data_IF_462815343384
#
_entry.id   IF_462815343384
#
_cell.length_a   1.000
_cell.length_b   1.000
_cell.length_c   1.000
_cell.angle_alpha   90.00
_cell.angle_beta   90.00
_cell.angle_gamma   90.00
#
_symmetry.space_group_name_H-M   'P 1'
#
loop_
_entity.id
_entity.type
_entity.pdbx_description
1 polymer ?
#
# COMPACT_ATOMS: atom_id res chain seq x y z
N UNK A 1 -28.69 10.81 -19.18
CA UNK A 1 -27.81 11.24 -20.35
C UNK A 1 -26.39 11.94 -20.05
N UNK A 2 -25.40 11.18 -20.24
CA UNK A 2 -23.72 11.76 -19.79
C UNK A 2 -23.35 12.28 -21.06
N UNK A 3 -23.13 13.52 -20.46
CA UNK A 3 -22.86 14.91 -21.69
C UNK A 3 -21.40 13.56 -22.21
N UNK A 4 -21.31 14.14 -23.67
CA UNK A 4 -20.04 13.37 -24.55
C UNK A 4 -18.53 14.01 -23.99
N UNK A 5 -18.51 13.33 -23.30
CA UNK A 5 -16.99 13.12 -22.37
C UNK A 5 -15.91 12.55 -23.61
N UNK A 6 -14.87 12.72 -24.36
CA UNK A 6 -14.16 11.66 -24.72
C UNK A 6 -13.33 11.16 -23.39
N UNK A 7 -13.66 9.89 -23.47
CA UNK A 7 -12.49 9.20 -22.49
C UNK A 7 -11.11 8.97 -22.96
N UNK A 8 -10.66 9.41 -22.23
CA UNK A 8 -9.02 9.06 -22.57
C UNK A 8 -8.47 7.97 -21.84
N UNK A 9 -8.01 6.62 -22.28
CA UNK A 9 -7.49 5.51 -21.53
C UNK A 9 -6.05 5.85 -21.80
N UNK A 10 -5.67 6.36 -20.24
CA UNK A 10 -4.32 6.21 -20.14
C UNK A 10 -3.69 5.01 -19.55
N UNK A 11 -2.64 4.47 -19.99
CA UNK A 11 -2.22 3.54 -19.66
C UNK A 11 -0.87 3.83 -19.13
N UNK A 12 -0.92 3.63 -17.32
CA UNK A 12 0.07 4.02 -16.07
C UNK A 12 1.56 3.38 -16.51
N UNK A 13 1.72 2.08 -16.98
CA UNK A 13 3.33 1.18 -17.06
C UNK A 13 4.28 1.44 -17.95
N UNK A 14 5.26 1.18 -18.15
CA UNK A 14 6.36 0.21 -19.61
C UNK A 14 6.39 -0.45 -18.92
N UNK A 15 6.40 -1.86 -19.43
CA UNK A 15 6.75 -3.45 -19.52
C UNK A 15 7.04 -3.95 -21.30
N UNK A 16 7.63 -4.68 -21.44
CA UNK A 16 7.72 -5.77 -22.13
C UNK A 16 6.82 -6.13 -23.09
N UNK A 17 5.69 -6.12 -22.73
CA UNK A 17 4.48 -6.61 -22.86
C UNK A 17 3.26 -5.45 -23.31
N UNK A 18 3.98 -4.12 -23.54
CA UNK A 18 2.90 -3.18 -24.08
C UNK A 18 2.56 -3.07 -25.61
N UNK A 19 2.83 -3.97 -26.43
CA UNK A 19 2.81 -4.36 -28.12
C UNK A 19 1.49 -5.15 -28.00
N UNK A 20 1.30 -5.73 -27.36
CA UNK A 20 0.17 -6.89 -27.19
C UNK A 20 -0.96 -5.81 -26.63
N UNK A 21 -0.67 -5.16 -25.45
CA UNK A 21 -1.69 -4.56 -24.36
C UNK A 21 -2.55 -3.22 -25.52
N UNK A 22 -1.60 -2.82 -26.08
CA UNK A 22 -2.10 -1.26 -26.88
C UNK A 22 -2.93 -1.70 -27.97
N UNK A 23 -2.34 -3.18 -28.61
CA UNK A 23 -3.32 -3.63 -29.43
C UNK A 23 -4.44 -4.14 -29.09
N UNK A 24 -4.68 -4.99 -27.89
CA UNK A 24 -5.95 -5.40 -27.41
C UNK A 24 -7.02 -4.27 -26.84
N UNK A 25 -6.10 -2.89 -26.38
CA UNK A 25 -7.11 -2.25 -26.08
C UNK A 25 -7.91 -1.28 -27.17
N UNK A 26 -7.63 -0.90 -28.16
CA UNK A 26 -8.08 -0.60 -29.43
C UNK A 26 -8.61 -1.54 -30.21
N UNK A 27 -8.55 -2.53 -29.94
CA UNK A 27 -9.40 -4.22 -30.46
C UNK A 27 -10.69 -3.75 -29.68
N UNK A 28 -10.70 -3.91 -28.23
CA UNK A 28 -12.11 -3.97 -27.58
C UNK A 28 -12.92 -2.45 -27.69
N UNK A 29 -11.70 -1.19 -28.19
CA UNK A 29 -13.39 -0.34 -28.22
C UNK A 29 -13.26 -0.54 -29.60
N UNK A 30 -12.73 -0.35 -31.01
CA UNK A 30 -13.41 -1.23 -31.94
C UNK A 30 -14.20 -1.72 -32.26
N UNK A 31 -14.31 -3.49 -31.42
CA UNK A 31 -15.07 -4.31 -31.17
C UNK A 31 -16.47 -3.88 -30.22
N UNK A 32 -16.39 -2.47 -29.69
CA UNK A 32 -17.54 -2.94 -29.00
C UNK A 32 -17.91 -1.27 -29.66
N UNK A 33 -17.16 -0.63 -31.04
CA UNK A 33 -18.01 0.09 -31.75
C UNK A 33 -18.23 1.35 -30.87
N UNK A 34 -17.07 1.98 -29.76
CA UNK A 34 -16.61 2.87 -29.44
C UNK A 34 -15.33 4.09 -29.65
N UNK A 35 -15.43 3.76 -31.07
CA UNK A 35 -13.87 4.24 -31.45
C UNK A 35 -14.29 5.71 -32.02
N UNK A 36 -15.86 6.62 -31.80
CA UNK A 36 -16.14 7.66 -31.57
C UNK A 36 -15.71 8.29 -30.08
N UNK A 37 -15.94 7.79 -29.49
CA UNK A 37 -16.25 7.93 -28.02
C UNK A 37 -14.65 7.80 -27.01
N UNK A 38 -14.23 6.74 -27.50
CA UNK A 38 -13.04 6.10 -26.59
C UNK A 38 -11.50 6.63 -27.91
N UNK A 39 -10.66 7.40 -27.08
CA UNK A 39 -9.32 7.67 -27.88
C UNK A 39 -8.24 6.85 -26.93
N UNK A 40 -7.57 5.82 -27.14
CA UNK A 40 -6.53 5.29 -26.74
C UNK A 40 -4.87 5.64 -27.34
N UNK A 41 -4.51 6.88 -26.25
CA UNK A 41 -3.51 7.32 -26.23
C UNK A 41 -2.10 6.63 -26.00
N UNK A 42 -1.35 5.65 -27.11
CA UNK A 42 -0.31 5.20 -26.37
C UNK A 42 1.06 5.95 -25.45
N UNK A 43 1.36 5.29 -24.11
CA UNK A 43 2.58 6.36 -24.23
C UNK A 43 2.47 6.63 -22.63
N UNK A 44 3.63 6.73 -21.65
CA UNK A 44 3.17 7.18 -20.31
C UNK A 44 3.06 8.69 -20.31
N UNK A 45 1.63 8.80 -19.50
CA UNK A 45 1.14 9.91 -18.92
C UNK A 45 1.96 11.06 -18.95
N UNK A 46 3.51 11.03 -18.29
CA UNK A 46 4.63 11.91 -18.39
C UNK A 46 4.88 12.51 -19.60
N UNK A 47 4.67 11.45 -20.74
CA UNK A 47 5.42 12.24 -22.11
C UNK A 47 4.44 12.24 -23.09
N UNK A 48 3.15 11.62 -23.02
CA UNK A 48 1.96 12.29 -24.13
C UNK A 48 1.67 13.55 -23.69
N UNK A 49 1.20 14.01 -24.82
CA UNK A 49 -0.06 15.21 -24.80
C UNK A 49 -1.63 14.81 -25.46
N UNK A 50 -2.41 15.60 -24.67
CA UNK A 50 -3.58 16.10 -24.84
C UNK A 50 -4.27 17.04 -25.67
N UNK A 51 -5.52 16.93 -26.54
CA UNK A 51 -5.77 17.98 -26.99
C UNK A 51 -6.56 18.83 -26.54
N UNK A 52 -6.93 18.28 -25.35
CA UNK A 52 -7.73 19.55 -24.23
C UNK A 52 -8.02 19.18 -23.10
N UNK A 53 -8.10 20.27 -22.24
CA UNK A 53 -8.07 19.94 -20.77
C UNK A 53 -9.33 19.02 -20.20
N UNK A 54 -9.29 18.12 -18.99
CA UNK A 54 -10.03 16.90 -18.95
C UNK A 54 -10.95 17.43 -17.93
N UNK A 55 -12.40 16.98 -17.83
CA UNK A 55 -13.49 17.27 -16.90
C UNK A 55 -13.29 16.02 -15.67
N UNK A 56 -12.63 14.97 -16.10
CA UNK A 56 -12.62 13.87 -14.74
C UNK A 56 -11.30 12.89 -15.09
N UNK A 57 -10.77 12.76 -14.53
CA UNK A 57 -9.54 11.73 -14.23
C UNK A 57 -9.88 10.47 -13.49
N UNK A 58 -10.25 9.34 -14.46
CA UNK A 58 -10.15 8.01 -13.69
C UNK A 58 -9.48 7.54 -13.56
N UNK A 59 -8.59 6.66 -12.44
CA UNK A 59 -7.37 5.59 -12.66
C UNK A 59 -8.00 4.55 -11.46
N UNK A 60 -7.01 3.32 -11.76
CA UNK A 60 -6.91 2.59 -10.19
C UNK A 60 -5.54 2.22 -10.36
N UNK A 61 -5.17 3.67 -9.62
CA UNK A 61 -3.78 3.91 -8.89
C UNK A 61 -3.37 2.66 -7.97
N UNK A 62 -4.08 2.03 -7.73
CA UNK A 62 -3.82 1.90 -5.91
C UNK A 62 -2.73 0.33 -5.88
N UNK A 63 -1.96 0.20 -4.90
CA UNK A 63 -1.00 -0.78 -4.43
C UNK A 63 -1.17 -1.39 -3.60
N UNK A 64 -0.37 -2.52 -2.82
CA UNK A 64 -0.29 -2.70 -1.31
C UNK A 64 -0.40 -1.72 -0.68
N UNK A 65 -0.77 -1.34 0.65
CA UNK A 65 -0.82 -0.18 1.84
C UNK A 65 -0.83 1.12 0.74
N UNK A 66 -1.76 0.86 -0.49
CA UNK A 66 -2.08 2.05 -1.20
C UNK A 66 -1.04 3.01 -1.95
N UNK A 67 -0.08 2.53 -1.37
CA UNK A 67 1.30 3.32 -2.52
C UNK A 67 2.46 2.07 -3.06
N UNK A 68 2.06 1.24 -2.54
CA UNK A 68 3.36 0.25 -3.46
C UNK A 68 2.86 0.57 -5.36
N UNK A 69 4.16 0.42 -6.20
CA UNK A 69 3.82 0.66 -7.41
C UNK A 69 4.35 1.89 -7.50
N UNK A 70 4.23 3.05 -6.88
CA UNK A 70 4.23 4.57 -6.73
C UNK A 70 3.28 5.09 -8.07
N UNK A 71 2.06 3.84 -8.56
CA UNK A 71 1.31 4.81 -9.59
C UNK A 71 0.67 5.96 -9.49
N UNK A 72 0.47 6.21 -7.89
CA UNK A 72 -0.06 7.50 -7.58
C UNK A 72 0.75 8.61 -8.24
N UNK A 73 1.36 8.59 -8.60
CA UNK A 73 2.65 9.84 -8.80
C UNK A 73 1.67 9.91 -10.28
N UNK A 74 1.92 9.14 -10.83
CA UNK A 74 1.39 9.15 -12.45
C UNK A 74 0.03 9.54 -12.26
N UNK A 75 -0.97 9.54 -11.61
CA UNK A 75 -2.51 10.02 -11.49
C UNK A 75 -1.87 11.27 -10.40
N UNK A 76 -1.04 11.85 -10.06
CA UNK A 76 -1.32 13.52 -9.79
C UNK A 76 -0.68 13.81 -10.85
N UNK A 77 0.16 13.19 -11.64
CA UNK A 77 0.81 13.97 -12.66
C UNK A 77 -0.02 14.46 -13.42
N UNK A 78 -0.75 12.97 -13.84
CA UNK A 78 -2.43 13.79 -14.55
C UNK A 78 -3.53 15.39 -14.66
N UNK A 79 -3.04 15.65 -13.07
CA UNK A 79 -3.63 16.63 -13.05
C UNK A 79 -3.27 17.89 -13.88
N UNK A 80 -2.08 18.07 -14.49
CA UNK A 80 -1.69 19.27 -15.57
C UNK A 80 -2.87 19.21 -16.58
N UNK A 81 -3.46 18.29 -17.10
CA UNK A 81 -4.61 18.44 -17.76
C UNK A 81 -6.13 18.46 -17.34
N UNK A 82 -6.47 18.34 -15.76
CA UNK A 82 -7.61 18.60 -15.22
C UNK A 82 -7.86 19.89 -15.41
N UNK A 83 -8.91 20.44 -15.50
CA UNK A 83 -9.76 21.86 -15.48
C UNK A 83 -9.92 21.75 -14.02
N UNK A 84 -9.99 23.11 -13.41
CA UNK A 84 -9.94 23.98 -12.14
C UNK A 84 -11.68 23.58 -11.36
N UNK A 85 -12.63 22.83 -12.23
CA UNK A 85 -13.26 22.49 -11.18
C UNK A 85 -13.83 20.68 -12.06
N UNK A 86 -12.44 20.31 -12.42
CA UNK A 86 -12.75 18.80 -12.64
C UNK A 86 -12.37 17.66 -11.24
N UNK A 87 -12.70 16.69 -11.32
CA UNK A 87 -12.97 15.76 -10.75
C UNK A 87 -11.74 14.42 -10.76
N UNK A 88 -11.50 14.01 -9.64
CA UNK A 88 -10.68 12.45 -9.65
C UNK A 88 -11.36 11.81 -9.32
N UNK A 89 -11.06 10.75 -9.27
CA UNK A 89 -12.17 9.27 -9.38
C UNK A 89 -10.85 8.29 -9.10
N UNK A 90 -10.58 7.55 -7.88
CA UNK A 90 -10.63 8.31 -6.44
C UNK A 90 -10.10 9.59 -6.28
N UNK A 91 -11.17 10.07 -5.37
CA UNK A 91 -11.17 11.66 -4.94
C UNK A 91 -10.00 11.17 -3.47
N UNK A 92 -10.21 10.77 -2.52
CA UNK A 92 -9.95 10.05 -1.78
C UNK A 92 -8.65 9.06 -1.15
N UNK A 93 -7.58 8.59 -0.89
CA UNK A 93 -7.47 6.88 -0.48
C UNK A 93 -6.91 7.67 1.48
N UNK A 94 -7.60 6.71 1.90
CA UNK A 94 -7.23 6.28 4.14
C UNK A 94 -6.63 4.98 3.48
N UNK A 95 -5.40 4.97 4.01
CA UNK A 95 -4.52 4.14 4.54
C UNK A 95 -5.19 4.03 6.39
N UNK A 96 -5.38 2.77 6.28
CA UNK A 96 -5.94 2.51 7.72
C UNK A 96 -4.34 1.87 8.26
N UNK A 97 -4.24 1.78 9.63
CA UNK A 97 -3.10 0.61 10.60
C UNK A 97 -3.66 0.65 12.63
N UNK A 98 -3.31 -0.33 12.13
CA UNK A 98 -3.65 -1.11 13.98
C UNK A 98 -2.64 -1.77 14.08
N UNK A 99 -2.36 -1.88 15.91
CA UNK A 99 -1.89 -2.86 16.29
C UNK A 99 -2.12 -4.47 16.41
N UNK A 100 -1.28 -5.53 15.91
CA UNK A 100 -1.99 -6.56 16.58
C UNK A 100 -0.94 -7.95 16.94
N UNK A 101 -1.49 -8.73 17.63
CA UNK A 101 -1.44 -9.74 18.28
C UNK A 101 -1.20 -11.24 17.59
N UNK A 102 -0.44 -11.64 16.49
CA UNK A 102 -0.36 -12.89 16.20
C UNK A 102 1.03 -14.00 16.52
N UNK A 103 1.43 -14.26 17.35
CA UNK A 103 2.45 -15.46 17.60
C UNK A 103 2.94 -16.05 16.69
N UNK A 104 2.08 -17.02 15.84
CA UNK A 104 2.00 -17.57 15.28
C UNK A 104 2.76 -17.62 13.80
N UNK A 105 2.26 -16.35 13.40
CA UNK A 105 2.98 -15.63 12.34
C UNK A 105 4.37 -15.02 12.65
N UNK A 106 4.46 -14.63 14.09
CA UNK A 106 5.80 -13.99 14.26
C UNK A 106 7.15 -15.49 14.18
N UNK A 107 6.04 -16.25 15.11
CA UNK A 107 7.43 -17.64 14.90
C UNK A 107 7.54 -18.30 13.82
N UNK A 108 6.58 -18.05 12.90
CA UNK A 108 7.10 -19.26 11.34
C UNK A 108 7.78 -17.90 10.85
N UNK A 109 7.87 -16.44 10.53
CA UNK A 109 8.92 -15.92 10.02
C UNK A 109 10.40 -16.12 10.73
N UNK A 110 10.43 -15.98 11.92
CA UNK A 110 11.38 -16.54 13.04
C UNK A 110 11.76 -17.58 12.66
N UNK A 111 11.19 -18.67 12.82
CA UNK A 111 11.41 -20.07 12.01
C UNK A 111 12.32 -20.26 11.02
N UNK A 112 11.91 -19.89 9.83
CA UNK A 112 12.52 -19.91 8.61
C UNK A 112 14.22 -19.13 8.47
N UNK A 113 14.24 -18.41 9.34
CA UNK A 113 15.68 -18.45 9.96
C UNK A 113 16.58 -19.38 10.54
N UNK A 114 15.85 -20.38 11.25
CA UNK A 114 16.63 -21.37 11.66
C UNK A 114 17.32 -22.50 11.01
N UNK A 115 17.11 -22.50 9.25
CA UNK A 115 17.72 -23.32 8.33
C UNK A 115 19.09 -22.89 8.62
N UNK A 116 19.22 -21.61 8.38
CA UNK A 116 21.09 -21.24 8.78
C UNK A 116 21.51 -21.06 10.05
N UNK A 117 20.59 -22.18 10.92
CA UNK A 117 21.35 -22.12 12.71
C UNK A 117 21.90 -23.63 12.40
N UNK A 118 22.64 -23.96 11.27
CA UNK A 118 23.28 -25.31 11.48
C UNK A 118 24.84 -25.29 11.29
N UNK A 119 25.41 -25.98 11.99
CA UNK A 119 26.70 -26.44 12.14
C UNK A 119 27.49 -27.05 11.31
N UNK A 120 26.48 -28.09 10.09
CA UNK A 120 27.26 -28.41 9.57
C UNK A 120 26.53 -29.22 8.36
N UNK A 121 26.07 -27.96 7.26
CA UNK A 121 25.18 -28.16 6.03
C UNK A 121 26.40 -28.67 5.16
N UNK A 122 25.93 -30.05 4.91
CA UNK A 122 27.31 -30.39 4.05
C UNK A 122 28.91 -29.81 4.10
N UNK A 123 28.94 -30.14 5.01
CA UNK A 123 30.39 -29.90 5.56
C UNK A 123 30.49 -28.00 6.32
N UNK A 124 29.87 -27.50 5.99
CA UNK A 124 30.28 -25.61 5.98
C UNK A 124 29.23 -25.85 7.27
N UNK A 125 29.37 -25.13 7.89
CA UNK A 125 29.05 -24.15 9.13
C UNK A 125 28.06 -22.49 8.15
N UNK A 126 26.72 -22.48 8.46
CA UNK A 126 26.24 -21.93 7.94
C UNK A 126 25.76 -20.67 9.59
N UNK A 127 25.91 -20.80 10.75
CA UNK A 127 25.31 -20.56 11.86
C UNK A 127 25.95 -18.80 12.00
N UNK A 128 26.08 -18.54 11.11
CA UNK A 128 27.16 -17.17 11.26
C UNK A 128 26.25 -15.80 10.60
N UNK A 129 25.43 -16.38 9.40
CA UNK A 129 24.52 -15.84 8.52
C UNK A 129 22.93 -15.92 9.02
N UNK A 130 22.78 -16.55 10.77
CA UNK A 130 21.24 -16.76 11.04
C UNK A 130 20.90 -14.87 11.59
N UNK A 131 21.86 -14.44 12.03
CA UNK A 131 21.17 -12.97 12.31
C UNK A 131 20.55 -12.34 11.21
N UNK A 132 21.75 -12.70 10.08
CA UNK A 132 21.30 -11.64 8.59
C UNK A 132 20.11 -12.21 8.43
N UNK A 133 19.88 -13.44 8.33
CA UNK A 133 18.84 -14.32 7.56
C UNK A 133 17.12 -13.69 8.32
N UNK A 134 17.22 -13.50 9.96
CA UNK A 134 16.19 -13.43 10.29
C UNK A 134 15.91 -11.45 9.97
N UNK A 135 17.00 -10.70 10.19
CA UNK A 135 16.78 -9.40 9.44
C UNK A 135 16.40 -9.35 8.26
N UNK A 136 16.66 -10.34 7.06
CA UNK A 136 15.77 -10.60 5.90
C UNK A 136 14.70 -10.72 5.72
N UNK A 137 13.45 -11.93 6.66
CA UNK A 137 12.86 -12.24 6.73
C UNK A 137 11.98 -11.40 7.45
N UNK A 138 12.14 -10.72 8.48
CA UNK A 138 11.46 -9.93 8.80
C UNK A 138 11.50 -8.07 7.86
N UNK A 139 12.37 -8.06 7.19
CA UNK A 139 11.84 -6.51 6.28
C UNK A 139 11.28 -6.86 5.29
N UNK A 140 10.46 -8.48 5.35
CA UNK A 140 9.23 -8.82 4.00
C UNK A 140 7.84 -8.21 5.20
N UNK A 141 7.42 -7.26 4.67
CA UNK A 141 5.70 -7.26 4.94
C UNK A 141 5.08 -8.46 4.27
N UNK A 142 4.11 -8.85 5.15
CA UNK A 142 3.21 -10.02 4.89
C UNK A 142 2.04 -9.77 4.04
N UNK A 143 1.53 -10.50 3.31
CA UNK A 143 0.46 -9.94 2.08
C UNK A 143 -0.46 -11.35 2.31
N UNK A 144 -1.20 -11.10 3.57
CA UNK A 144 -2.40 -12.21 3.64
C UNK A 144 -3.56 -11.53 4.14
N UNK A 145 -4.67 -12.17 4.28
CA UNK A 145 -5.96 -11.35 5.30
C UNK A 145 -5.86 -12.51 6.73
N UNK A 146 -6.35 -11.93 7.69
CA UNK A 146 -6.40 -12.44 9.22
C UNK A 146 -8.21 -12.07 9.70
N UNK A 147 -8.14 -12.49 10.76
CA UNK A 147 -9.23 -12.34 11.55
C UNK A 147 -8.94 -11.01 12.44
N UNK A 148 -10.29 -10.11 12.61
CA UNK A 148 -10.09 -9.04 13.01
C UNK A 148 -9.83 -8.54 14.48
N UNK A 149 -10.26 -10.01 15.40
CA UNK A 149 -9.95 -10.46 16.82
C UNK A 149 -8.55 -10.07 16.96
N UNK A 150 -7.67 -10.47 16.05
CA UNK A 150 -6.24 -9.98 15.87
C UNK A 150 -5.75 -8.75 16.75
N UNK A 151 -6.95 -7.48 15.85
CA UNK A 151 -6.30 -5.98 16.38
C UNK A 151 -6.26 -5.65 18.34
N UNK A 152 -5.33 -5.48 18.28
CA UNK A 152 -5.19 -4.66 19.85
C UNK A 152 -5.69 -3.57 19.85
N UNK A 153 -6.64 -2.90 19.09
CA UNK A 153 -6.63 -0.93 19.32
C UNK A 153 -7.54 -1.00 17.83
N UNK A 154 -8.21 -0.36 18.16
CA UNK A 154 -8.70 0.82 17.15
C UNK A 154 -7.97 1.17 16.12
N UNK A 155 -8.17 1.42 14.89
CA UNK A 155 -7.37 2.21 13.55
C UNK A 155 -7.20 3.53 13.79
N UNK A 156 -5.86 4.05 13.47
CA UNK A 156 -5.53 5.27 13.07
C UNK A 156 -6.21 5.43 11.48
N UNK A 157 -6.13 6.53 11.08
CA UNK A 157 -6.26 6.44 9.76
C UNK A 157 -5.20 7.83 8.92
N UNK A 158 -5.00 7.83 8.02
CA UNK A 158 -3.83 8.76 7.26
C UNK A 158 -4.82 9.20 6.05
N UNK A 159 -5.05 10.08 5.81
CA UNK A 159 -6.14 10.25 4.54
C UNK A 159 -5.08 11.43 3.41
N UNK A 160 -5.09 10.64 2.21
CA UNK A 160 -4.90 11.58 0.90
C UNK A 160 -5.61 12.31 0.52
N UNK A 161 -5.63 13.50 -0.03
CA UNK A 161 -6.41 14.07 -1.21
C UNK A 161 -5.56 14.07 -2.27
N UNK A 162 -6.49 13.01 -3.47
CA UNK A 162 -5.46 13.32 -4.55
C UNK A 162 -5.73 14.76 -5.07
N UNK A 163 -7.00 15.69 -5.19
CA UNK A 163 -7.04 17.34 -5.90
C UNK A 163 -5.90 17.65 -5.28
N UNK A 164 -5.53 17.38 -4.00
CA UNK A 164 -4.89 18.99 -3.25
C UNK A 164 -3.42 18.59 -3.14
N UNK A 165 -2.83 16.61 -3.47
CA UNK A 165 -1.44 16.28 -2.84
C UNK A 165 -0.73 16.55 -4.02
N UNK A 166 0.41 16.56 -4.23
CA UNK A 166 1.84 17.04 -5.02
C UNK A 166 2.52 15.41 -5.14
N UNK A 167 2.86 15.24 -6.33
CA UNK A 167 4.12 14.02 -6.30
C UNK A 167 4.86 13.60 -5.47
N UNK A 168 5.39 14.86 -5.01
CA UNK A 168 6.40 14.98 -3.95
C UNK A 168 6.01 14.74 -2.39
N UNK A 169 5.00 14.80 -2.36
CA UNK A 169 3.95 14.31 -0.88
C UNK A 169 4.35 12.99 -0.80
N UNK A 170 4.08 12.74 -2.01
CA UNK A 170 4.23 10.55 -1.64
C UNK A 170 5.99 10.60 -1.72
N UNK A 171 6.72 11.38 -2.33
CA UNK A 171 8.27 10.78 -1.53
C UNK A 171 8.34 10.25 -0.25
N UNK A 172 8.21 11.01 -0.01
CA UNK A 172 7.68 10.75 1.99
C UNK A 172 6.70 11.24 3.06
N UNK A 173 6.08 9.94 3.31
CA UNK A 173 4.82 10.19 4.06
C UNK A 173 5.02 9.32 5.70
N UNK A 174 5.02 10.54 6.24
CA UNK A 174 5.44 10.44 7.80
C UNK A 174 3.68 10.27 8.64
N UNK A 175 3.09 8.84 8.96
CA UNK A 175 1.87 8.87 9.65
C UNK A 175 2.44 8.27 11.13
N UNK A 176 2.24 9.48 12.22
CA UNK A 176 1.96 9.00 13.63
C UNK A 176 0.57 8.30 13.74
N UNK A 177 0.92 7.98 14.80
CA UNK A 177 -0.14 7.07 15.12
C UNK A 177 0.19 7.11 16.99
N UNK A 178 -1.43 7.23 17.54
CA UNK A 178 -1.21 6.57 18.97
C UNK A 178 -2.19 5.65 19.23
N UNK A 179 -2.34 4.88 19.58
CA UNK A 179 -3.29 3.28 19.61
C UNK A 179 -2.66 3.31 21.15
N UNK A 180 -4.73 3.53 21.97
CA UNK A 180 -5.38 2.81 23.31
C UNK A 180 -5.38 1.36 22.93
N UNK A 181 -5.07 0.78 24.00
CA UNK A 181 -4.68 -0.70 23.61
C UNK A 181 -5.97 -1.22 24.37
N UNK A 182 -7.10 -2.04 23.54
CA UNK A 182 -8.35 -2.77 24.03
C UNK A 182 -8.16 -3.94 24.85
N UNK A 183 -6.69 -4.56 24.61
CA UNK A 183 -6.05 -6.20 24.86
C UNK A 183 -4.60 -5.72 25.47
N UNK A 184 -5.00 -6.84 26.60
CA UNK A 184 -3.08 -7.03 26.94
C UNK A 184 -2.67 -8.05 26.25
N UNK A 185 -1.15 -7.89 26.21
CA UNK A 185 -0.71 -9.09 25.06
C UNK A 185 1.11 -8.18 24.93
N UNK A 186 1.36 -9.24 23.50
CA UNK A 186 2.55 -8.84 22.94
C UNK A 186 1.76 -8.24 21.86
N UNK A 187 2.13 -7.05 21.59
CA UNK A 187 2.54 -6.43 20.10
C UNK A 187 3.11 -7.02 18.75
N UNK A 188 2.84 -7.97 18.18
CA UNK A 188 3.77 -7.95 17.02
C UNK A 188 4.31 -7.17 16.15
N UNK A 189 3.18 -6.42 15.51
CA UNK A 189 3.36 -6.02 14.42
C UNK A 189 2.16 -4.55 14.40
N UNK A 190 2.52 -3.98 13.16
CA UNK A 190 1.46 -3.05 12.96
C UNK A 190 0.38 -3.86 11.54
N UNK A 191 -0.58 -3.87 11.55
CA UNK A 191 -1.33 -4.55 10.00
C UNK A 191 -1.79 -3.20 9.02
N UNK A 192 -2.01 -3.08 8.30
CA UNK A 192 -2.44 -1.91 6.89
C UNK A 192 -3.70 -2.31 6.45
N UNK A 193 -4.43 -1.56 5.75
CA UNK A 193 -5.14 -1.93 4.57
C UNK A 193 -5.58 -0.23 4.45
N UNK A 194 -6.24 -0.11 3.24
CA UNK A 194 -6.58 1.33 2.76
C UNK A 194 -8.62 1.31 1.94
N UNK A 195 -8.86 2.15 2.20
CA UNK A 195 -10.07 2.78 1.67
C UNK A 195 -9.86 3.89 0.40
N UNK A 196 -10.22 3.64 -0.75
CA UNK A 196 -10.50 4.70 -1.58
C UNK A 196 -12.04 5.43 -1.85
N UNK A 197 -12.17 6.52 -1.79
CA UNK A 197 -13.53 6.99 -2.09
C UNK A 197 -13.25 7.98 -3.44
N UNK A 198 -15.02 7.76 -3.70
CA UNK A 198 -15.04 8.21 -5.13
C UNK A 198 -16.58 9.41 -5.08
N UNK A 199 -15.92 10.33 -4.66
CA UNK A 199 -16.75 12.19 -4.59
C UNK A 199 -17.64 12.11 -5.31
N UNK A 200 -18.66 12.20 -6.22
CA UNK A 200 -19.16 12.10 -7.51
C UNK A 200 -20.14 13.08 -6.41
N UNK A 201 -20.77 14.24 -7.85
CA UNK A 201 -21.71 15.18 -7.58
C UNK A 201 -23.04 14.51 -6.46
N UNK A 202 -23.68 13.15 -7.11
CA UNK A 202 -24.96 12.64 -6.16
C UNK A 202 -24.64 11.84 -5.33
N UNK A 203 -23.66 11.05 -4.90
CA UNK A 203 -23.03 9.95 -4.14
C UNK A 203 -22.00 9.91 -3.78
N UNK A 204 -20.83 10.00 -2.74
CA UNK A 204 -19.68 8.96 -2.49
C UNK A 204 -19.99 7.62 -2.43
N UNK A 205 -19.03 6.56 -3.11
CA UNK A 205 -18.57 5.44 -3.32
C UNK A 205 -17.57 5.04 -2.66
N UNK A 206 -17.35 3.81 -1.61
CA UNK A 206 -16.44 3.51 -1.38
C UNK A 206 -15.54 1.96 -1.61
N UNK A 207 -14.42 2.04 -2.14
CA UNK A 207 -13.84 0.75 -2.38
C UNK A 207 -13.04 0.73 -0.99
N UNK A 208 -13.28 -0.20 -0.29
CA UNK A 208 -12.59 -0.75 1.06
C UNK A 208 -12.02 -1.96 0.29
N UNK A 209 -10.58 -2.15 1.83
CA UNK A 209 -9.68 -3.28 1.84
C UNK A 209 -9.43 -3.86 2.73
N UNK A 210 -10.57 -3.19 3.73
CA UNK A 210 -10.39 -3.88 5.27
C UNK A 210 -10.27 -4.88 5.32
N UNK A 211 -10.37 -5.65 6.97
CA UNK A 211 -10.59 -6.99 6.79
C UNK A 211 -11.66 -7.45 7.14
N UNK A 212 -12.46 -6.13 7.56
CA UNK A 212 -14.14 -7.07 7.95
C UNK A 212 -14.77 -6.84 6.36
N UNK A 213 -14.34 -6.60 5.55
CA UNK A 213 -15.10 -6.55 4.38
C UNK A 213 -14.54 -7.57 2.93
N UNK A 214 -15.25 -7.85 2.21
CA UNK A 214 -15.27 -9.07 1.37
C UNK A 214 -14.04 -8.84 0.83
N UNK A 215 -13.20 -10.15 0.90
CA UNK A 215 -11.83 -10.26 0.28
C UNK A 215 -11.54 -9.87 -1.04
N UNK A 216 -10.20 -8.83 -1.43
CA UNK A 216 -9.64 -8.34 -2.67
C UNK A 216 -8.50 -8.76 -2.92
N UNK A 217 -8.14 -8.67 -4.31
CA UNK A 217 -6.60 -9.68 -4.79
C UNK A 217 -5.98 -8.30 -3.99
N UNK A 218 -5.65 -7.14 -3.15
CA UNK A 218 -4.95 -6.56 -2.60
C UNK A 218 -4.61 -7.26 -1.21
N UNK A 219 -5.40 -7.74 -0.53
CA UNK A 219 -5.51 -8.37 0.62
C UNK A 219 -5.16 -7.26 2.15
N UNK A 220 -4.41 -7.61 2.78
CA UNK A 220 -4.08 -6.56 4.00
C UNK A 220 -2.70 -6.90 3.97
N UNK A 221 -1.69 -5.87 4.33
CA UNK A 221 -0.21 -6.36 4.95
C UNK A 221 -0.24 -6.32 5.74
N UNK A 222 0.94 -6.73 6.70
CA UNK A 222 1.18 -6.90 7.99
C UNK A 222 3.03 -6.77 8.09
N UNK A 223 3.32 -5.89 9.21
CA UNK A 223 4.81 -5.62 9.45
C UNK A 223 5.21 -5.90 10.42
N UNK A 224 5.58 -6.67 10.79
CA UNK A 224 6.50 -7.37 11.81
C UNK A 224 7.38 -6.32 12.90
N UNK A 225 7.20 -6.69 13.98
CA UNK A 225 8.65 -5.57 14.59
C UNK A 225 9.47 -6.20 14.75
N UNK A 226 10.74 -5.97 15.20
CA UNK A 226 12.12 -6.83 15.60
C UNK A 226 11.81 -7.62 16.87
N UNK A 227 11.28 -7.12 17.69
CA UNK A 227 10.77 -7.44 19.20
C UNK A 227 9.83 -6.94 19.21
N UNK A 228 8.85 -7.90 19.87
CA UNK A 228 7.12 -7.75 20.40
C UNK A 228 7.35 -6.91 21.52
N UNK A 229 6.36 -6.30 21.33
CA UNK A 229 6.06 -4.88 22.78
C UNK A 229 4.80 -5.72 23.92
N UNK A 230 5.49 -5.70 24.92
CA UNK A 230 4.48 -6.19 25.77
C UNK A 230 3.65 -5.02 26.35
N UNK A 231 2.45 -4.74 26.37
CA UNK A 231 1.63 -3.69 27.07
C UNK A 231 0.24 -4.51 27.66
N UNK A 232 -0.40 -3.59 28.23
CA UNK A 232 -1.76 -4.04 28.79
C UNK A 232 -2.48 -2.76 28.31
N UNK A 233 -3.83 -3.44 28.60
CA UNK A 233 -4.84 -2.65 28.21
C UNK A 233 -5.39 -1.60 29.10
N UNK A 234 -5.58 -0.15 28.21
CA UNK A 234 -5.56 0.92 28.59
C UNK A 234 -4.12 1.50 29.03
N UNK A 235 -3.48 0.77 28.03
CA UNK A 235 -1.61 1.40 27.79
C UNK A 235 -1.52 2.08 26.42
N UNK A 236 -0.71 2.95 26.40
CA UNK A 236 -0.83 3.59 24.89
C UNK A 236 0.59 3.24 24.19
N UNK A 237 -0.03 2.81 23.17
CA UNK A 237 1.15 2.43 22.19
C UNK A 237 1.25 3.74 21.15
N UNK A 238 2.51 4.85 21.03
CA UNK A 238 2.56 6.00 20.23
C UNK A 238 3.97 5.33 19.33
N UNK A 239 3.64 6.43 18.04
CA UNK A 239 4.92 6.01 17.09
C UNK A 239 4.36 6.69 16.12
N UNK A 240 5.73 6.43 14.62
CA UNK A 240 5.53 6.81 13.53
C UNK A 240 5.62 5.30 12.77
N UNK A 241 4.28 5.48 11.18
CA UNK A 241 5.28 5.07 10.40
C UNK A 241 5.95 6.12 8.99
N UNK A 242 7.06 5.57 8.61
CA UNK A 242 7.16 6.70 7.46
C UNK A 242 7.77 5.76 6.14
N UNK A 243 7.56 5.54 4.96
CA UNK A 243 6.96 5.52 4.04
C UNK A 243 8.34 6.54 2.87
N UNK A 244 9.55 6.23 2.86
CA UNK A 244 10.21 6.43 1.68
C UNK A 244 10.50 5.63 0.33
N UNK A 245 9.67 6.79 -0.94
CA UNK A 245 10.36 6.30 -2.10
C UNK A 245 11.26 6.00 -2.27
N UNK A 246 11.58 4.66 -3.41
CA UNK A 246 13.03 4.17 -3.39
C UNK A 246 12.73 3.68 -4.76
N UNK A 247 14.11 3.59 -5.86
CA UNK A 247 14.26 3.57 -7.34
C UNK A 247 13.85 2.35 -7.81
N UNK A 248 13.17 1.56 -7.08
CA UNK A 248 12.66 0.45 -7.19
C UNK A 248 11.08 -0.16 -7.24
N UNK A 249 10.40 1.49 -7.75
CA UNK A 249 8.76 1.67 -7.85
C UNK A 249 8.15 1.30 -6.54
N UNK A 250 8.85 1.10 -5.65
CA UNK A 250 8.26 1.02 -4.13
C UNK A 250 8.64 1.44 -3.26
N UNK A 251 8.40 1.27 -1.95
CA UNK A 251 8.84 2.14 -0.40
C UNK A 251 9.77 1.54 0.37
N UNK A 252 10.61 2.21 1.13
CA UNK A 252 11.21 1.56 2.27
C UNK A 252 10.67 1.88 3.84
N UNK A 253 9.96 1.43 4.13
CA UNK A 253 8.96 1.48 5.50
C UNK A 253 9.52 1.57 6.42
N UNK A 254 9.46 2.18 7.33
CA UNK A 254 10.25 2.56 8.91
C UNK A 254 8.95 2.76 9.75
N UNK A 255 9.20 1.68 10.65
CA UNK A 255 8.50 1.83 11.82
C UNK A 255 9.05 2.00 13.16
N UNK A 256 8.39 2.83 14.06
CA UNK A 256 9.12 2.87 15.07
C UNK A 256 7.82 3.03 16.20
N UNK A 257 7.72 2.25 17.27
CA UNK A 257 6.46 2.04 18.18
C UNK A 257 7.28 2.09 19.56
N UNK A 258 6.06 2.86 20.38
CA UNK A 258 6.96 2.95 22.20
C UNK A 258 5.32 2.80 22.38
N UNK A 259 5.68 1.94 24.03
CA UNK A 259 4.49 1.83 25.06
C UNK A 259 5.06 2.63 25.91
N UNK A 260 4.03 4.01 25.77
CA UNK A 260 4.47 4.96 26.46
C UNK A 260 4.16 4.82 28.37
N UNK A 261 4.14 3.91 28.55
CA UNK A 261 3.43 3.63 30.21
C UNK A 261 5.21 2.95 30.66
N UNK A 262 5.75 2.41 30.03
CA UNK A 262 6.77 1.52 30.14
C UNK A 262 8.38 2.02 30.06
N UNK A 263 7.85 2.83 28.66
CA UNK A 263 9.52 3.42 27.61
C UNK A 263 9.59 1.89 27.12
N UNK A 264 9.42 1.52 26.74
CA UNK A 264 9.76 0.12 25.80
C UNK A 264 9.51 0.49 24.21
N UNK A 265 10.40 0.47 23.53
CA UNK A 265 10.70 0.64 22.28
C UNK A 265 11.30 -0.44 21.40
N UNK A 266 10.52 -0.51 19.96
CA UNK A 266 10.73 -1.50 18.82
C UNK A 266 10.78 -0.19 17.46
N UNK A 267 10.69 -1.66 16.50
CA UNK A 267 10.75 -0.89 15.34
C UNK A 267 10.96 -1.63 14.09
N UNK A 268 11.04 -1.69 12.83
CA UNK A 268 11.36 -2.40 12.21
C UNK A 268 11.82 -1.14 10.89
N UNK A 269 12.85 -1.45 9.89
CA UNK A 269 12.37 -1.30 8.72
C UNK A 269 12.42 -2.61 7.42
N UNK A 270 11.57 -2.15 6.46
CA UNK A 270 10.73 -3.40 5.74
C UNK A 270 11.03 -2.55 3.98
N UNK A 271 10.85 -3.54 3.15
CA UNK A 271 10.94 -3.30 1.49
C UNK A 271 9.66 -3.64 1.25
N UNK A 272 9.04 -2.57 1.02
CA UNK A 272 7.59 -2.92 0.22
C UNK A 272 7.65 -3.63 -1.15
N UNK A 273 8.93 -3.51 -1.76
CA UNK A 273 9.19 -4.18 -2.98
C UNK A 273 9.56 -5.80 -3.07
N UNK A 274 9.34 -6.41 -1.78
CA UNK A 274 10.31 -7.96 -1.41
C UNK A 274 8.82 -8.03 -0.59
N UNK A 275 7.76 -8.07 -0.59
CA UNK A 275 6.61 -8.89 0.07
C UNK A 275 6.68 -10.49 0.47
N UNK A 276 6.23 -10.92 1.11
CA UNK A 276 5.97 -12.19 1.14
C UNK A 276 4.74 -12.65 1.39
N UNK A 277 4.08 -13.60 0.22
CA UNK A 277 2.44 -14.19 -0.19
C UNK A 277 2.65 -14.89 0.93
N UNK A 278 1.74 -15.14 1.45
CA UNK A 278 1.12 -16.53 2.90
C UNK A 278 -0.34 -16.66 2.16
#
# INVERSE_FOLDING_TARGET
MIPVGCVTLLEARPTSEEQNTQSDQQMLVKNNHLSDKIIVVPGKIEDISLPEAVDVIISEPMGYMLFNERMLESYLHSKKWLKANGMMFPTFGDIHLAPFSDEQLYMEHYSRANFWYQQCFYGVNLSSLRGAAVDEYFRQPIVDTFDSRILMARTVKYTVNFMDAEEADLHRVEIPFVFQLTQSGLVHGLAFWFDVAFVGSLVTVWLSTAPTEPLTHWYQVRCLLHTPLFAKEGETLSGKVLFVANRRQSYDIQIVALVNQTGFRSGNILDLKNPFFR
#
